data_IF_905036048712
#
_entry.id   IF_905036048712
#
_cell.length_a   1.000
_cell.length_b   1.000
_cell.length_c   1.000
_cell.angle_alpha   90.00
_cell.angle_beta   90.00
_cell.angle_gamma   90.00
#
_symmetry.space_group_name_H-M   'P 1'
#
loop_
_entity.id
_entity.type
_entity.pdbx_description
1 polymer ?
#
# COMPACT_ATOMS: atom_id res chain seq x y z
N UNK A 1 -24.40 10.89 5.64
CA UNK A 1 -23.11 9.89 6.27
C UNK A 1 -22.41 8.80 5.71
N UNK A 2 -21.43 8.88 4.81
CA UNK A 2 -20.29 7.35 4.30
C UNK A 2 -20.03 7.05 5.66
N UNK A 3 -20.84 5.78 6.08
CA UNK A 3 -19.93 4.91 7.00
C UNK A 3 -18.35 5.12 6.52
N UNK A 4 -17.30 5.56 7.67
CA UNK A 4 -15.83 5.27 6.91
C UNK A 4 -15.56 3.80 7.14
N UNK A 5 -15.63 3.15 6.05
CA UNK A 5 -15.09 1.64 6.23
C UNK A 5 -13.31 1.73 6.81
N UNK A 6 -13.47 0.84 7.85
CA UNK A 6 -12.17 0.99 8.37
C UNK A 6 -10.90 0.46 7.28
N UNK A 7 -10.01 1.16 7.60
CA UNK A 7 -8.83 1.09 7.10
C UNK A 7 -8.21 -0.75 6.85
N UNK A 8 -8.06 -0.87 5.62
CA UNK A 8 -7.43 -2.20 5.38
C UNK A 8 -6.08 -2.70 6.66
N UNK A 9 -6.25 -3.88 6.58
CA UNK A 9 -4.88 -4.33 7.53
C UNK A 9 -3.93 -5.04 6.15
N UNK A 10 -4.27 -5.53 5.48
CA UNK A 10 -3.79 -6.32 4.60
C UNK A 10 -3.70 -6.29 2.87
N UNK A 11 -2.47 -5.03 2.54
CA UNK A 11 -2.71 -4.59 0.81
C UNK A 11 -1.55 -5.22 0.13
N UNK A 12 -1.89 -5.18 -1.01
CA UNK A 12 -1.35 -5.64 -2.40
C UNK A 12 -0.67 -3.96 -2.53
N UNK A 13 0.50 -4.09 -3.18
CA UNK A 13 1.46 -3.17 -3.65
C UNK A 13 1.64 -3.57 -5.32
N UNK A 14 0.69 -2.71 -6.22
CA UNK A 14 0.79 -3.49 -7.46
C UNK A 14 1.82 -2.77 -7.86
N UNK A 15 3.13 -4.05 -9.06
CA UNK A 15 4.18 -3.44 -9.34
C UNK A 15 4.43 -4.10 -11.17
N UNK A 16 4.96 -3.72 -11.99
CA UNK A 16 4.72 -4.00 -13.58
C UNK A 16 5.27 -5.25 -13.28
N UNK A 17 6.36 -6.10 -12.31
CA UNK A 17 6.86 -7.34 -12.46
C UNK A 17 5.42 -8.37 -12.59
N UNK A 18 4.60 -7.99 -11.98
CA UNK A 18 3.46 -8.78 -11.98
C UNK A 18 2.88 -9.07 -13.26
N UNK A 19 2.93 -8.33 -14.07
CA UNK A 19 2.72 -8.45 -15.86
C UNK A 19 1.44 -8.96 -15.72
N UNK A 20 1.27 -10.30 -16.40
CA UNK A 20 -0.53 -10.96 -16.53
C UNK A 20 -0.57 -11.21 -15.05
N UNK A 21 -0.34 -12.22 -14.62
CA UNK A 21 -0.31 -12.28 -12.54
C UNK A 21 -1.17 -11.27 -12.22
N UNK A 22 -0.85 -9.86 -12.50
CA UNK A 22 -2.09 -9.16 -11.82
C UNK A 22 -3.22 -8.84 -11.36
N UNK A 23 -4.04 -9.55 -12.21
CA UNK A 23 -5.34 -9.85 -12.16
C UNK A 23 -5.62 -11.15 -10.99
N UNK A 24 -4.85 -11.71 -11.62
CA UNK A 24 -4.69 -12.99 -10.55
C UNK A 24 -4.75 -12.90 -9.06
N UNK A 25 -3.39 -11.59 -9.13
CA UNK A 25 -3.30 -11.38 -7.53
C UNK A 25 -4.26 -10.56 -6.60
N UNK A 26 -4.75 -9.77 -7.68
CA UNK A 26 -6.30 -8.88 -6.57
C UNK A 26 -7.24 -10.01 -6.61
N UNK A 27 -7.07 -10.88 -7.47
CA UNK A 27 -7.73 -11.76 -7.39
C UNK A 27 -8.28 -13.19 -5.68
N UNK A 28 -7.01 -13.27 -5.27
CA UNK A 28 -6.38 -13.54 -4.23
C UNK A 28 -6.59 -12.86 -2.41
N UNK A 29 -6.67 -11.72 -2.95
CA UNK A 29 -7.00 -10.61 -1.80
C UNK A 29 -7.80 -10.90 -0.93
N UNK A 30 -8.22 -11.23 0.44
CA UNK A 30 -9.35 -11.20 1.37
C UNK A 30 -10.06 -10.15 0.72
N UNK A 31 -11.75 -10.38 1.31
CA UNK A 31 -12.36 -9.33 1.47
C UNK A 31 -12.12 -8.06 2.47
N UNK A 32 -12.84 -6.75 2.58
CA UNK A 32 -11.51 -5.47 2.99
C UNK A 32 -10.25 -5.65 2.87
N UNK A 33 -9.65 -6.09 2.28
CA UNK A 33 -7.84 -5.56 1.87
C UNK A 33 -7.98 -4.46 1.14
N UNK A 34 -6.73 -3.94 1.22
CA UNK A 34 -6.33 -2.56 -0.19
C UNK A 34 -5.73 -2.89 -1.29
N UNK A 35 -5.55 -2.07 -2.14
CA UNK A 35 -4.73 -1.81 -3.22
C UNK A 35 -4.03 -1.09 -3.48
N UNK A 36 -2.75 -1.03 -3.29
CA UNK A 36 -2.36 0.72 -3.90
C UNK A 36 -1.55 0.37 -5.24
N UNK A 37 -2.40 0.58 -6.46
CA UNK A 37 -1.96 0.89 -8.06
C UNK A 37 -1.09 2.13 -8.24
N UNK A 38 0.47 1.39 -8.54
CA UNK A 38 1.64 1.86 -9.03
C UNK A 38 1.83 2.39 -10.67
N UNK A 39 2.30 1.10 -10.89
CA UNK A 39 2.68 1.38 -12.77
C UNK A 39 3.32 2.63 -13.10
N UNK A 40 4.39 3.05 -12.70
CA UNK A 40 4.92 4.13 -12.35
C UNK A 40 5.17 4.44 -14.12
N UNK A 41 5.67 3.40 -15.04
CA UNK A 41 6.74 3.25 -15.97
C UNK A 41 5.62 3.26 -17.42
N UNK A 42 4.34 3.10 -16.97
CA UNK A 42 3.33 2.97 -18.18
C UNK A 42 3.31 4.24 -18.69
N UNK A 43 3.07 4.86 -20.10
CA UNK A 43 1.83 5.63 -20.61
C UNK A 43 0.85 6.28 -19.84
N UNK A 44 0.30 7.28 -20.10
CA UNK A 44 -1.28 7.43 -19.31
C UNK A 44 -2.29 6.93 -19.39
N UNK A 45 -2.09 6.39 -20.91
CA UNK A 45 -3.25 5.99 -21.92
C UNK A 45 -3.21 4.91 -21.02
N UNK A 46 -2.11 4.03 -21.33
CA UNK A 46 -2.20 2.27 -21.02
C UNK A 46 -2.17 2.43 -19.50
N UNK A 47 -1.79 3.34 -18.64
CA UNK A 47 -1.70 3.03 -17.20
C UNK A 47 -3.36 3.56 -16.63
N UNK A 48 -4.29 4.17 -17.14
CA UNK A 48 -5.49 4.26 -17.10
C UNK A 48 -6.37 2.75 -17.25
N UNK A 49 -5.51 2.67 -18.56
CA UNK A 49 -5.74 1.21 -18.50
C UNK A 49 -6.41 0.49 -17.46
N UNK A 50 -5.20 0.03 -17.44
CA UNK A 50 -4.63 -0.71 -16.77
C UNK A 50 -5.27 -0.42 -15.28
N UNK A 51 -5.49 0.41 -14.59
CA UNK A 51 -5.58 0.52 -13.38
C UNK A 51 -7.42 1.06 -13.57
N UNK A 52 -8.62 0.86 -14.59
CA UNK A 52 -9.60 0.28 -15.12
C UNK A 52 -9.67 -0.85 -14.87
N UNK A 53 -9.05 -1.96 -15.28
CA UNK A 53 -9.05 -3.27 -15.27
C UNK A 53 -8.95 -3.79 -13.50
N UNK A 54 -7.96 -3.25 -12.95
CA UNK A 54 -7.55 -3.34 -11.59
C UNK A 54 -9.17 -3.19 -10.66
N UNK A 55 -9.91 -1.75 -11.29
CA UNK A 55 -10.84 -1.36 -10.66
C UNK A 55 -12.20 -2.23 -10.91
N UNK A 56 -12.28 -2.92 -12.24
CA UNK A 56 -13.35 -3.59 -12.74
C UNK A 56 -12.91 -4.74 -11.78
N UNK A 57 -12.20 -5.34 -11.52
CA UNK A 57 -11.94 -6.85 -10.70
C UNK A 57 -11.53 -6.49 -9.52
N UNK A 58 -12.06 -5.39 -8.52
CA UNK A 58 -12.31 -5.00 -7.01
C UNK A 58 -13.57 -5.02 -6.85
N UNK A 59 -14.31 -4.26 -8.31
CA UNK A 59 -15.75 -4.20 -7.90
C UNK A 59 -15.94 -5.55 -7.24
N UNK A 60 -17.71 -5.02 -6.32
CA UNK A 60 -18.28 -6.28 -5.36
C UNK A 60 -17.39 -7.01 -4.51
N UNK A 61 -16.05 -6.81 -4.40
CA UNK A 61 -15.25 -7.70 -3.39
C UNK A 61 -14.62 -6.68 -1.94
N UNK A 62 -15.86 -5.84 -1.92
CA UNK A 62 -15.30 -4.83 -0.55
C UNK A 62 -13.63 -4.50 -0.30
N UNK A 63 -13.14 -4.66 -1.86
CA UNK A 63 -11.77 -3.83 -1.64
C UNK A 63 -11.65 -2.41 -2.22
N UNK A 64 -10.91 -1.90 -0.84
CA UNK A 64 -9.89 -0.57 -0.99
C UNK A 64 -8.74 0.37 -2.22
N UNK A 65 -9.23 0.52 -2.68
CA UNK A 65 -8.30 1.12 -4.25
C UNK A 65 -7.50 2.30 -4.27
N UNK A 66 -6.39 2.38 -4.00
CA UNK A 66 -5.47 3.60 -3.81
C UNK A 66 -4.64 3.81 -5.26
N UNK A 67 -5.19 5.28 -5.55
CA UNK A 67 -3.92 5.19 -7.17
C UNK A 67 -2.69 6.20 -6.64
N UNK A 68 -1.83 5.67 -6.86
CA UNK A 68 -0.53 6.65 -6.28
C UNK A 68 0.02 7.44 -7.33
N UNK A 69 -0.22 8.67 -7.30
CA UNK A 69 -0.01 9.73 -7.25
C UNK A 69 -0.96 10.87 -6.83
N UNK A 70 -1.17 11.84 -7.30
CA UNK A 70 -1.92 13.20 -7.07
C UNK A 70 -3.67 12.75 -6.66
N UNK A 71 -3.72 13.48 -5.64
CA UNK A 71 -5.07 13.21 -5.26
C UNK A 71 -6.54 13.76 -6.16
N UNK A 72 -5.98 14.82 -6.86
CA UNK A 72 -7.22 15.28 -7.75
C UNK A 72 -7.10 13.74 -9.21
N UNK A 73 -6.10 13.43 -9.57
CA UNK A 73 -6.37 12.54 -10.46
C UNK A 73 -6.85 10.93 -10.25
N UNK A 74 -6.57 10.48 -8.66
CA UNK A 74 -6.87 9.55 -8.16
C UNK A 74 -8.64 9.50 -8.07
N UNK A 75 -9.18 11.17 -7.83
CA UNK A 75 -10.58 10.95 -7.61
C UNK A 75 -11.22 11.44 -8.97
N UNK A 76 -10.26 11.81 -9.89
CA UNK A 76 -10.57 12.16 -11.64
C UNK A 76 -10.88 10.70 -12.11
N UNK A 77 -10.10 9.86 -11.40
CA UNK A 77 -10.21 7.79 -11.81
C UNK A 77 -11.29 7.33 -10.89
N UNK A 78 -11.58 7.61 -10.22
CA UNK A 78 -12.30 6.83 -9.47
C UNK A 78 -11.84 6.08 -8.14
N UNK A 79 -10.68 6.41 -7.84
CA UNK A 79 -10.09 5.77 -6.80
C UNK A 79 -10.52 6.18 -5.20
N UNK A 80 -10.38 5.30 -4.60
CA UNK A 80 -11.18 5.29 -3.16
C UNK A 80 -9.82 6.54 -2.39
N UNK A 81 -8.78 6.81 -2.83
CA UNK A 81 -8.34 7.80 -2.71
C UNK A 81 -6.59 7.76 -3.55
N UNK A 82 -5.66 8.08 -2.80
CA UNK A 82 -4.39 8.34 -3.14
C UNK A 82 -3.04 8.10 -2.43
N UNK A 83 -2.10 7.59 -2.46
CA UNK A 83 -0.75 6.82 -2.29
C UNK A 83 0.43 8.04 -2.89
N UNK A 84 0.65 8.98 -2.20
CA UNK A 84 1.49 9.56 -2.04
C UNK A 84 2.40 10.66 -0.98
N UNK A 85 2.99 11.73 -0.91
CA UNK A 85 3.54 12.79 -0.24
C UNK A 85 2.49 13.80 -0.50
N UNK A 86 1.80 14.34 -1.51
CA UNK A 86 0.85 15.16 -1.80
C UNK A 86 0.47 15.68 -0.71
N UNK A 87 -0.69 17.15 -1.02
CA UNK A 87 -1.86 16.92 -0.28
C UNK A 87 -3.12 17.01 -0.97
N UNK A 88 -4.56 16.90 -0.59
CA UNK A 88 -5.33 16.60 -1.10
C UNK A 88 -6.47 16.14 -0.43
N UNK A 89 -7.56 16.17 -1.36
CA UNK A 89 -9.05 15.87 -0.43
C UNK A 89 -9.60 14.28 -0.55
N UNK A 90 -9.42 13.65 0.21
CA UNK A 90 -10.08 12.24 0.26
C UNK A 90 -9.30 11.55 1.22
N UNK A 91 -9.17 10.04 1.30
CA UNK A 91 -8.17 9.39 1.97
C UNK A 91 -6.51 9.43 1.19
N UNK A 92 -6.03 9.43 2.14
CA UNK A 92 -4.38 9.80 1.41
C UNK A 92 -3.45 8.25 2.72
N UNK A 93 -2.72 7.79 1.57
CA UNK A 93 -1.60 7.13 1.98
C UNK A 93 -0.04 7.69 1.93
N UNK A 94 0.86 7.92 2.61
CA UNK A 94 2.25 7.91 2.34
C UNK A 94 3.12 7.14 2.40
N UNK A 95 4.24 7.38 1.48
CA UNK A 95 5.31 5.78 1.97
C UNK A 95 6.06 6.93 2.72
N UNK A 96 7.09 5.98 3.70
CA UNK A 96 7.85 6.57 4.57
C UNK A 96 9.28 5.51 4.86
N UNK A 97 10.08 5.86 5.06
CA UNK A 97 11.70 5.33 5.15
C UNK A 97 11.94 5.47 6.43
N UNK A 98 11.65 6.50 7.40
CA UNK A 98 12.54 7.53 8.35
C UNK A 98 11.76 8.17 9.39
N UNK A 99 11.51 8.44 10.46
CA UNK A 99 11.02 9.29 11.10
C UNK A 99 10.64 11.11 10.73
N UNK A 100 11.74 11.36 9.91
CA UNK A 100 11.21 12.82 8.64
C UNK A 100 10.33 12.53 7.84
N UNK A 101 10.06 11.57 7.17
CA UNK A 101 9.04 10.99 6.42
C UNK A 101 7.64 10.87 6.83
N UNK A 102 7.71 10.04 8.13
CA UNK A 102 6.47 9.97 9.02
C UNK A 102 6.30 11.40 9.53
N UNK A 103 6.79 12.55 10.08
CA UNK A 103 6.59 13.64 10.18
C UNK A 103 5.97 14.00 8.86
N UNK A 104 6.58 13.89 7.62
CA UNK A 104 6.31 14.93 6.24
C UNK A 104 5.09 14.30 6.32
N UNK A 105 4.44 13.21 6.44
CA UNK A 105 3.07 12.56 6.68
C UNK A 105 2.25 12.86 7.29
N UNK A 106 2.39 13.17 8.30
CA UNK A 106 1.83 13.78 9.28
C UNK A 106 0.90 15.01 8.94
N UNK A 107 2.21 16.26 8.65
CA UNK A 107 2.22 17.20 8.48
C UNK A 107 1.28 17.57 7.58
N UNK A 108 1.55 16.78 6.18
CA UNK A 108 0.59 16.48 4.94
C UNK A 108 -0.70 16.21 5.20
N UNK A 109 -1.11 15.57 6.35
CA UNK A 109 -2.38 15.11 6.98
C UNK A 109 -2.56 13.87 5.94
N UNK A 110 -1.70 13.02 6.31
CA UNK A 110 -2.23 11.47 5.72
C UNK A 110 -2.27 10.69 6.52
N UNK A 111 -3.68 9.88 6.42
CA UNK A 111 -4.47 9.10 7.07
C UNK A 111 -3.79 7.83 7.49
N UNK A 112 -2.79 7.26 6.54
CA UNK A 112 -1.79 6.38 7.12
C UNK A 112 -0.34 6.52 6.32
N UNK A 113 0.08 5.82 6.65
CA UNK A 113 1.99 5.40 5.83
C UNK A 113 2.22 4.04 5.77
N UNK A 114 2.57 3.82 4.94
CA UNK A 114 3.35 2.48 4.34
C UNK A 114 5.00 2.89 5.17
N UNK A 115 5.58 1.81 5.88
CA UNK A 115 6.61 1.91 6.68
C UNK A 115 7.80 0.89 5.40
N UNK A 116 8.68 1.21 4.85
CA UNK A 116 9.87 0.25 3.86
C UNK A 116 11.01 0.54 3.76
N UNK A 117 11.86 -0.33 3.84
CA UNK A 117 11.65 -1.63 3.55
C UNK A 117 11.53 -2.03 5.24
N UNK A 118 10.73 -3.20 5.80
CA UNK A 118 10.75 -3.87 6.81
C UNK A 118 12.28 -5.14 6.72
N UNK A 119 12.00 -5.60 5.67
CA UNK A 119 13.04 -6.84 5.48
C UNK A 119 13.29 -6.73 3.88
N UNK A 120 14.54 -7.72 3.97
CA UNK A 120 15.24 -7.27 2.74
C UNK A 120 14.12 -7.54 1.04
N UNK A 121 14.02 -7.35 0.10
CA UNK A 121 13.16 -7.07 -1.15
C UNK A 121 13.38 -6.99 -2.52
N UNK A 122 12.77 -7.74 -3.02
CA UNK A 122 13.27 -7.48 -4.65
C UNK A 122 13.09 -6.23 -5.33
N UNK A 123 12.37 -5.47 -4.81
CA UNK A 123 11.87 -3.99 -5.66
C UNK A 123 13.00 -3.53 -4.88
N UNK A 124 13.50 -3.34 -4.11
CA UNK A 124 15.02 -2.63 -4.29
C UNK A 124 15.76 -2.73 -3.38
N UNK A 125 16.55 -3.63 -4.72
CA UNK A 125 17.90 -4.45 -4.31
C UNK A 125 19.08 -3.59 -3.52
N UNK A 126 19.54 -4.11 -2.60
CA UNK A 126 20.66 -3.11 -1.62
C UNK A 126 20.43 -2.09 -1.13
N UNK A 127 18.76 -2.03 -0.59
CA UNK A 127 18.35 -0.82 0.27
C UNK A 127 18.31 -2.05 1.90
N UNK A 128 18.89 -1.11 2.25
CA UNK A 128 19.06 -2.05 4.09
C UNK A 128 17.82 -1.65 4.70
N UNK A 129 17.66 -2.55 5.12
CA UNK A 129 16.36 -2.84 5.78
C UNK A 129 16.18 -2.13 7.54
N UNK A 130 15.13 -1.71 7.74
CA UNK A 130 15.19 -1.26 8.87
C UNK A 130 15.29 -2.50 9.87
N UNK A 131 14.83 -3.92 9.57
CA UNK A 131 14.09 -4.65 10.89
C UNK A 131 13.28 -4.50 11.96
N UNK A 132 13.43 -5.48 12.35
CA UNK A 132 12.21 -5.46 13.30
C UNK A 132 12.12 -4.17 14.45
N UNK A 133 13.46 -3.79 15.04
CA UNK A 133 13.36 -3.16 15.85
C UNK A 133 13.14 -1.86 15.89
N UNK A 134 14.05 -1.53 14.75
CA UNK A 134 13.91 -0.39 13.70
C UNK A 134 12.42 0.41 13.84
N UNK A 135 11.81 -0.90 12.80
CA UNK A 135 10.48 -0.48 12.54
C UNK A 135 9.73 -0.63 13.37
N UNK A 136 9.87 -0.90 15.31
CA UNK A 136 8.39 -1.08 16.32
C UNK A 136 9.00 0.70 16.76
N UNK A 137 10.12 0.99 16.74
CA UNK A 137 10.79 2.34 16.90
C UNK A 137 9.73 3.43 16.38
N UNK A 138 9.76 3.46 15.18
CA UNK A 138 9.18 4.25 13.75
C UNK A 138 7.82 4.31 14.35
N UNK A 139 7.07 3.20 14.62
CA UNK A 139 5.60 2.90 14.02
C UNK A 139 5.42 3.27 15.80
N UNK A 140 5.95 3.38 16.57
CA UNK A 140 5.45 3.69 18.37
C UNK A 140 5.39 5.57 18.14
N UNK A 141 6.95 6.11 17.40
CA UNK A 141 6.95 7.72 17.04
C UNK A 141 5.75 8.33 16.56
N UNK A 142 4.18 7.17 15.71
CA UNK A 142 3.36 8.25 15.55
C UNK A 142 2.16 8.02 15.65
N UNK A 143 1.23 8.48 15.30
CA UNK A 143 -0.33 8.24 16.00
C UNK A 143 -1.21 7.82 14.26
N UNK A 144 -0.20 7.69 13.67
CA UNK A 144 -1.05 7.57 11.72
C UNK A 144 -0.57 5.65 12.09
N UNK A 145 -1.80 5.06 11.54
CA UNK A 145 -1.72 3.54 11.21
C UNK A 145 -0.71 3.60 10.44
N UNK A 146 0.62 2.69 10.75
CA UNK A 146 1.62 2.07 10.12
C UNK A 146 0.83 0.66 9.55
N UNK A 147 1.58 0.70 8.53
CA UNK A 147 1.46 -0.53 7.51
C UNK A 147 3.43 -0.66 6.90
N UNK A 148 3.64 -2.03 7.55
CA UNK A 148 4.51 -2.54 7.32
C UNK A 148 4.73 -2.80 5.85
N UNK A 149 5.82 -2.59 5.28
CA UNK A 149 5.86 -2.85 3.44
C UNK A 149 7.51 -3.28 3.28
N UNK A 150 7.83 -4.43 2.41
CA UNK A 150 9.46 -4.64 2.25
C UNK A 150 9.75 -6.10 2.98
N UNK A 151 9.45 -6.87 1.51
CA UNK A 151 9.60 -8.50 2.25
C UNK A 151 8.60 -9.04 2.99
N UNK A 152 7.10 -8.60 2.93
CA UNK A 152 6.22 -8.69 3.53
C UNK A 152 5.36 -9.50 3.22
N UNK A 153 5.34 -10.96 4.13
CA UNK A 153 3.82 -11.93 3.86
C UNK A 153 3.36 -11.96 5.05
N UNK A 154 2.16 -12.74 5.77
CA UNK A 154 0.95 -12.86 6.61
C UNK A 154 2.06 -13.28 7.41
N UNK A 155 2.59 -14.29 7.86
CA UNK A 155 3.34 -14.31 8.80
C UNK A 155 4.13 -13.61 9.58
N UNK A 156 4.93 -12.99 8.46
CA UNK A 156 5.80 -11.02 9.20
C UNK A 156 4.65 -10.20 9.74
N UNK A 157 4.00 -10.16 8.72
CA UNK A 157 2.44 -9.48 9.52
C UNK A 157 2.63 -9.01 10.86
N UNK A 158 1.77 -10.59 11.21
CA UNK A 158 1.39 -10.78 12.25
C UNK A 158 2.37 -10.69 13.00
N UNK A 159 3.60 -11.06 13.11
CA UNK A 159 4.85 -10.96 14.00
C UNK A 159 5.01 -9.37 13.74
N UNK A 160 4.59 -8.53 13.65
CA UNK A 160 4.80 -6.61 13.57
C UNK A 160 3.85 -6.59 14.41
N UNK A 161 2.35 -6.83 14.32
CA UNK A 161 1.48 -6.42 15.03
C UNK A 161 1.78 -5.90 16.58
N UNK A 162 2.56 -6.46 17.58
CA UNK A 162 2.80 -6.10 18.98
C UNK A 162 4.11 -5.18 18.92
N UNK A 163 4.11 -5.04 17.71
CA UNK A 163 5.59 -3.73 17.39
C UNK A 163 4.51 -2.40 17.18
N UNK A 164 3.83 -2.65 17.02
CA UNK A 164 3.11 -1.44 16.57
C UNK A 164 2.25 -0.87 14.90
N UNK A 165 2.47 -2.44 13.74
CA UNK A 165 2.18 -2.75 12.86
C UNK A 165 0.26 -2.32 12.98
N UNK A 166 -0.06 -1.19 12.53
CA UNK A 166 -2.02 -1.76 11.91
C UNK A 166 -2.07 -2.73 11.24
N UNK A 167 -0.87 -3.21 9.74
CA UNK A 167 -1.22 -4.03 9.00
C UNK A 167 -0.02 -4.37 8.00
N UNK A 168 -0.08 -4.65 7.06
CA UNK A 168 1.34 -5.04 6.07
C UNK A 168 0.77 -5.07 4.57
N UNK A 169 1.56 -4.88 3.86
CA UNK A 169 1.59 -4.81 2.25
C UNK A 169 2.96 -5.82 1.80
N UNK A 170 2.10 -6.84 0.74
CA UNK A 170 2.84 -6.95 -0.16
C UNK A 170 2.99 -6.98 -1.64
N UNK A 171 3.85 -7.84 -2.20
CA UNK A 171 3.81 -7.63 -3.75
C UNK A 171 3.80 -9.28 -3.72
N UNK A 172 4.60 -10.12 -3.80
CA UNK A 172 5.32 -11.23 -4.23
C UNK A 172 4.53 -12.02 -3.04
N UNK A 173 4.33 -11.89 -2.17
CA UNK A 173 2.86 -12.01 -1.02
C UNK A 173 1.87 -12.80 -2.21
N UNK A 174 0.93 -12.16 -2.69
CA UNK A 174 0.12 -12.45 -3.66
C UNK A 174 0.08 -12.88 -5.01
N UNK A 175 1.17 -13.13 -5.56
CA UNK A 175 1.89 -14.15 -6.97
C UNK A 175 2.03 -15.34 -6.10
N UNK A 176 2.98 -16.06 -5.47
CA UNK A 176 2.69 -17.31 -5.72
C UNK A 176 1.38 -18.42 -5.24
N UNK A 177 0.81 -18.90 -5.46
CA UNK A 177 0.16 -20.49 -5.38
C UNK A 177 1.19 -20.88 -5.06
N UNK A 178 1.53 -21.94 -3.79
CA UNK A 178 2.84 -22.48 -2.97
C UNK A 178 2.95 -23.60 -4.30
N UNK A 179 4.14 -24.11 -4.36
CA UNK A 179 4.42 -25.55 -4.94
C UNK A 179 4.60 -26.41 -3.77
#
# INVERSE_FOLDING_TARGET
MRSRQPLPDTWLMTDERLGDGLLAAVGRLPPGAGIVFRHYSLGPAERRAQFERVRAASSGRDLMLLLAGPAAVARAWGADGSHGRGRGPGLRSAPAHDLKEIRAAEKAGADLVFLSPVFATRSHPGARPLGRVQFGLLARATSLPVIALGGMDAARGESLRALGAYGWAGIDAWTNVGN
#
